data_IF_196881168113
#
_entry.id   IF_196881168113
#
_cell.length_a   1.000
_cell.length_b   1.000
_cell.length_c   1.000
_cell.angle_alpha   90.00
_cell.angle_beta   90.00
_cell.angle_gamma   90.00
#
_symmetry.space_group_name_H-M   'P 1'
#
loop_
_entity.id
_entity.type
_entity.pdbx_description
1 polymer ?
#
# COMPACT_ATOMS: atom_id res chain seq x y z
N UNK A 1 -18.08 -2.27 29.87
CA UNK A 1 -18.11 -1.60 28.67
C UNK A 1 -19.35 -2.34 28.54
N UNK A 2 -19.68 -3.06 27.75
CA UNK A 2 -21.47 -3.72 27.41
C UNK A 2 -22.41 -3.09 28.00
N UNK A 3 -22.51 -3.21 29.45
CA UNK A 3 -23.77 -2.68 30.33
C UNK A 3 -23.75 -1.20 30.35
N UNK A 4 -22.73 -0.27 30.07
CA UNK A 4 -22.61 0.98 30.33
C UNK A 4 -23.16 1.47 28.26
N UNK A 5 -22.69 0.65 27.29
CA UNK A 5 -23.22 0.96 26.33
C UNK A 5 -24.92 0.98 25.95
N UNK A 6 -25.30 -0.57 27.50
CA UNK A 6 -26.82 -0.36 26.69
C UNK A 6 -27.59 0.40 26.99
N UNK A 7 -27.07 1.43 28.07
CA UNK A 7 -27.55 3.15 28.52
C UNK A 7 -27.37 4.19 28.22
N UNK A 8 -26.45 4.12 27.01
CA UNK A 8 -26.12 5.50 25.85
C UNK A 8 -27.64 5.50 25.19
N UNK A 9 -27.76 6.89 24.54
CA UNK A 9 -28.53 7.25 23.89
C UNK A 9 -28.94 6.92 22.53
N UNK A 10 -29.46 6.33 22.22
CA UNK A 10 -29.61 5.44 20.23
C UNK A 10 -29.01 4.19 20.64
N UNK A 11 -28.60 3.36 21.33
CA UNK A 11 -27.95 2.34 21.78
C UNK A 11 -29.27 1.63 21.99
N UNK A 12 -29.69 0.71 21.05
CA UNK A 12 -31.24 -0.27 21.24
C UNK A 12 -30.51 -1.42 21.76
N UNK A 13 -29.48 -1.65 21.21
CA UNK A 13 -28.54 -3.26 21.66
C UNK A 13 -27.43 -3.02 21.81
N UNK A 14 -26.47 -3.93 23.05
CA UNK A 14 -25.50 -4.11 22.75
C UNK A 14 -25.02 -5.36 23.42
N UNK A 15 -23.92 -5.87 22.95
CA UNK A 15 -23.75 -7.41 23.15
C UNK A 15 -22.07 -7.70 22.97
N UNK A 16 -22.06 -8.68 23.90
CA UNK A 16 -20.31 -8.76 23.97
C UNK A 16 -20.37 -10.35 23.16
N UNK A 17 -19.36 -11.19 22.07
CA UNK A 17 -18.80 -11.84 21.35
C UNK A 17 -17.55 -11.74 21.50
N UNK A 18 -17.65 -13.27 21.85
CA UNK A 18 -15.66 -13.49 21.65
C UNK A 18 -15.34 -13.05 20.48
N UNK A 19 -15.80 -13.60 19.13
CA UNK A 19 -15.09 -13.06 17.65
C UNK A 19 -15.91 -12.64 16.69
N UNK A 20 -15.88 -11.46 17.05
CA UNK A 20 -16.62 -10.50 15.94
C UNK A 20 -16.76 -10.99 15.00
N UNK A 21 -15.81 -11.04 14.02
CA UNK A 21 -15.64 -11.87 13.06
C UNK A 21 -15.95 -13.18 12.41
N UNK A 22 -16.29 -13.56 13.14
CA UNK A 22 -16.39 -15.16 13.11
C UNK A 22 -17.93 -15.42 12.13
N UNK A 23 -18.43 -16.22 11.42
CA UNK A 23 -19.55 -16.58 10.71
C UNK A 23 -20.63 -16.60 11.57
N UNK A 24 -20.69 -17.27 12.36
CA UNK A 24 -21.63 -17.44 13.36
C UNK A 24 -22.02 -15.83 13.54
N UNK A 25 -21.05 -15.15 14.52
CA UNK A 25 -21.62 -14.28 14.55
C UNK A 25 -22.03 -12.89 14.17
N UNK A 26 -21.04 -12.85 12.82
CA UNK A 26 -21.71 -12.08 11.34
C UNK A 26 -23.12 -12.19 10.93
N UNK A 27 -23.72 -13.76 11.14
CA UNK A 27 -25.38 -13.92 10.92
C UNK A 27 -25.87 -13.50 11.80
N UNK A 28 -25.14 -13.70 13.72
CA UNK A 28 -25.83 -12.81 14.74
C UNK A 28 -26.45 -11.45 14.56
N UNK A 29 -25.24 -10.61 13.84
CA UNK A 29 -25.50 -9.69 13.75
C UNK A 29 -26.40 -9.29 12.42
N UNK A 30 -26.35 -9.55 11.57
CA UNK A 30 -27.48 -9.73 10.49
C UNK A 30 -28.99 -9.86 10.97
N UNK A 31 -29.32 -10.98 11.82
CA UNK A 31 -30.93 -11.29 12.40
C UNK A 31 -31.30 -10.17 13.21
N UNK A 32 -30.03 -9.66 14.39
CA UNK A 32 -30.26 -8.10 14.83
C UNK A 32 -30.30 -6.88 14.44
N UNK A 33 -30.10 -6.76 13.28
CA UNK A 33 -30.44 -5.80 12.02
C UNK A 33 -31.95 -5.38 11.80
N UNK A 34 -31.67 -6.87 11.54
CA UNK A 34 -33.65 -7.29 10.88
C UNK A 34 -34.51 -7.05 11.73
N UNK A 35 -34.00 -7.79 13.05
CA UNK A 35 -35.04 -7.71 14.43
C UNK A 35 -35.87 -6.62 14.85
N UNK A 36 -34.40 -5.60 15.23
CA UNK A 36 -34.77 -4.57 15.89
C UNK A 36 -34.73 -3.41 14.88
N UNK A 37 -34.60 -3.61 13.35
CA UNK A 37 -34.49 -2.52 12.45
C UNK A 37 -33.77 -1.23 12.57
N UNK A 38 -32.02 -1.74 12.87
CA UNK A 38 -31.22 -1.11 13.48
C UNK A 38 -30.82 0.31 12.06
N UNK A 39 -30.63 1.13 12.46
CA UNK A 39 -30.01 2.13 11.45
C UNK A 39 -28.27 2.08 10.99
N UNK A 40 -27.66 1.82 12.38
CA UNK A 40 -26.24 1.61 12.55
C UNK A 40 -25.90 0.06 13.20
N UNK A 41 -24.52 -0.10 12.83
CA UNK A 41 -24.03 -0.57 13.48
C UNK A 41 -22.60 -0.44 14.48
N UNK A 42 -22.25 -0.22 15.37
CA UNK A 42 -21.01 -0.49 15.90
C UNK A 42 -20.03 -1.54 16.67
N UNK A 43 -19.06 -1.93 15.60
CA UNK A 43 -18.04 -2.89 15.76
C UNK A 43 -17.46 -2.48 16.65
N UNK A 44 -17.25 -2.72 18.18
CA UNK A 44 -15.70 -2.53 18.95
C UNK A 44 -14.70 -3.58 18.93
N UNK A 45 -13.49 -3.73 17.95
CA UNK A 45 -13.15 -4.60 17.73
C UNK A 45 -11.57 -4.25 17.47
N UNK A 46 -11.19 -5.32 16.71
CA UNK A 46 -9.51 -5.07 16.12
C UNK A 46 -9.71 -4.25 15.39
N UNK A 47 -8.45 -3.70 14.24
CA UNK A 47 -8.25 -2.41 13.81
C UNK A 47 -9.60 -2.60 13.15
N UNK A 48 -10.22 -1.59 11.99
CA UNK A 48 -10.63 -1.80 10.98
C UNK A 48 -9.78 -2.14 9.64
N UNK A 49 -8.62 -1.73 9.52
CA UNK A 49 -7.22 -2.16 8.33
C UNK A 49 -8.34 -3.94 7.89
N UNK A 50 -8.21 -4.44 8.85
CA UNK A 50 -8.35 -6.07 8.71
C UNK A 50 -9.58 -6.47 8.56
N UNK A 51 -10.87 -6.19 8.83
CA UNK A 51 -12.19 -6.87 8.65
C UNK A 51 -13.39 -5.66 8.30
N UNK A 52 -12.67 -4.43 7.65
CA UNK A 52 -13.67 -3.79 7.50
C UNK A 52 -14.81 -4.26 6.05
N UNK A 53 -14.36 -4.67 4.90
CA UNK A 53 -15.27 -5.30 4.47
C UNK A 53 -16.02 -6.14 4.73
N UNK A 54 -15.48 -7.38 6.04
CA UNK A 54 -16.39 -8.27 6.37
C UNK A 54 -17.42 -7.52 7.39
N UNK A 55 -16.84 -6.54 8.08
CA UNK A 55 -18.16 -5.95 8.64
C UNK A 55 -19.41 -5.05 8.00
N UNK A 56 -18.83 -4.60 6.77
CA UNK A 56 -19.45 -4.18 5.56
C UNK A 56 -20.24 -5.40 4.63
N UNK A 57 -20.17 -5.92 4.98
CA UNK A 57 -20.52 -7.34 4.04
C UNK A 57 -21.72 -8.22 5.18
N UNK A 58 -21.38 -7.65 6.29
CA UNK A 58 -23.05 -8.01 7.48
C UNK A 58 -23.75 -7.49 7.02
N UNK A 59 -23.86 -5.46 7.06
CA UNK A 59 -24.79 -4.66 6.60
C UNK A 59 -25.15 -4.59 5.50
N UNK A 60 -24.36 -4.95 4.84
CA UNK A 60 -25.19 -5.74 3.25
C UNK A 60 -26.08 -6.47 3.22
N UNK A 61 -26.18 -7.40 3.48
CA UNK A 61 -26.67 -8.50 4.02
C UNK A 61 -27.64 -8.52 4.59
N UNK A 62 -28.05 -7.32 5.68
CA UNK A 62 -29.17 -7.09 6.37
C UNK A 62 -30.07 -6.25 5.89
N UNK A 63 -29.55 -5.59 4.41
CA UNK A 63 -30.15 -4.35 3.90
C UNK A 63 -29.82 -2.77 4.60
N UNK A 64 -28.82 -3.13 5.27
CA UNK A 64 -28.48 -2.16 5.87
C UNK A 64 -27.33 -1.29 4.68
N UNK A 65 -27.54 0.13 4.99
CA UNK A 65 -26.49 1.15 4.05
C UNK A 65 -25.12 0.63 4.33
N UNK A 66 -23.86 -0.09 3.36
CA UNK A 66 -22.77 -0.85 4.08
C UNK A 66 -21.91 0.48 4.84
N UNK A 67 -22.12 1.80 4.81
CA UNK A 67 -21.92 2.81 5.34
C UNK A 67 -22.18 3.02 6.50
N UNK A 68 -23.44 2.66 6.99
CA UNK A 68 -23.75 2.92 8.25
C UNK A 68 -23.49 1.96 9.08
N UNK A 69 -21.54 1.93 8.95
CA UNK A 69 -21.34 0.63 9.71
C UNK A 69 -19.88 1.65 10.81
N UNK A 70 -19.67 1.70 12.11
CA UNK A 70 -18.18 2.22 12.80
C UNK A 70 -17.48 0.77 13.14
N UNK A 71 -16.69 1.13 13.17
CA UNK A 71 -15.94 -0.11 13.46
C UNK A 71 -14.82 0.77 14.50
N UNK A 72 -14.74 0.32 16.18
CA UNK A 72 -13.65 0.70 16.79
C UNK A 72 -12.87 0.02 17.38
N UNK A 73 -11.06 0.47 17.17
CA UNK A 73 -9.97 -0.09 17.23
C UNK A 73 -9.93 -0.04 19.20
N UNK A 74 -10.19 -1.22 19.99
CA UNK A 74 -9.86 -1.68 21.14
C UNK A 74 -9.12 -2.61 21.17
N UNK A 75 -8.43 -3.17 20.71
CA UNK A 75 -7.69 -4.22 20.64
C UNK A 75 -6.23 -3.30 20.26
N UNK A 76 -5.68 -2.97 19.02
CA UNK A 76 -4.31 -2.34 18.88
C UNK A 76 -4.01 -0.93 19.30
N UNK A 77 -5.46 -0.12 20.10
CA UNK A 77 -5.25 1.05 20.23
C UNK A 77 -5.80 1.06 22.15
N UNK A 78 -5.84 0.18 22.39
CA UNK A 78 -6.38 0.18 24.00
C UNK A 78 -5.83 -1.00 24.45
N UNK A 79 -6.43 -2.76 24.31
CA UNK A 79 -5.81 -3.49 25.73
C UNK A 79 -4.58 -3.99 25.00
N UNK A 80 -4.08 -3.85 23.84
CA UNK A 80 -2.30 -4.37 23.88
C UNK A 80 -1.46 -2.78 24.35
N UNK A 81 -1.74 -1.71 24.05
CA UNK A 81 -0.68 -0.39 25.11
C UNK A 81 -1.17 -0.69 26.49
N UNK A 82 -2.31 -0.95 26.57
CA UNK A 82 -2.19 -0.97 28.03
C UNK A 82 -2.40 -2.42 28.76
N UNK A 83 -1.74 -3.41 28.35
CA UNK A 83 -2.02 -4.62 29.16
C UNK A 83 -1.72 -4.42 30.52
N UNK A 84 -0.92 -3.91 30.86
CA UNK A 84 -0.38 -3.79 32.15
C UNK A 84 -1.61 -2.77 33.66
N UNK A 85 -2.53 -2.12 32.63
CA UNK A 85 -3.65 -1.51 33.57
C UNK A 85 -4.88 -1.98 33.09
N UNK A 86 -5.66 -2.94 33.05
CA UNK A 86 -7.01 -3.57 32.56
C UNK A 86 -8.55 -2.25 33.08
N UNK A 87 -7.94 -1.60 34.18
CA UNK A 87 -8.78 -0.82 34.41
C UNK A 87 -8.92 0.20 33.41
N UNK A 88 -7.65 1.09 33.35
CA UNK A 88 -7.07 1.98 32.49
C UNK A 88 -7.88 2.36 30.94
N UNK A 89 -7.21 0.81 30.75
CA UNK A 89 -7.64 0.21 29.32
C UNK A 89 -9.12 0.47 29.11
N UNK A 90 -10.20 -0.18 30.38
CA UNK A 90 -11.63 -0.60 30.19
C UNK A 90 -12.15 1.09 29.90
N UNK A 91 -11.81 2.12 30.82
CA UNK A 91 -12.20 3.53 30.77
C UNK A 91 -11.77 4.28 29.34
N UNK A 92 -10.66 3.70 28.96
CA UNK A 92 -10.47 4.28 27.67
C UNK A 92 -11.63 3.69 26.43
N UNK A 93 -11.34 2.16 26.50
CA UNK A 93 -12.18 1.35 25.77
C UNK A 93 -14.02 2.23 25.55
N UNK A 94 -14.39 2.66 26.87
CA UNK A 94 -15.30 3.30 26.68
C UNK A 94 -15.54 4.45 26.17
N UNK A 95 -14.49 5.16 26.00
CA UNK A 95 -14.53 6.72 25.74
C UNK A 95 -14.38 6.41 23.87
N UNK A 96 -13.25 5.26 23.84
CA UNK A 96 -13.83 5.39 22.53
C UNK A 96 -14.91 4.71 21.79
N UNK A 97 -15.61 3.83 22.32
CA UNK A 97 -16.84 3.29 22.01
C UNK A 97 -17.90 4.40 22.03
N UNK A 98 -17.90 5.12 23.09
CA UNK A 98 -19.05 6.30 23.11
C UNK A 98 -18.39 7.50 21.80
N UNK A 99 -17.12 7.59 21.28
CA UNK A 99 -17.09 8.09 19.57
C UNK A 99 -16.98 7.53 18.99
N UNK A 100 -17.27 6.32 18.80
CA UNK A 100 -18.25 5.57 17.53
C UNK A 100 -19.19 5.92 17.88
N UNK A 101 -20.35 5.65 19.01
CA UNK A 101 -21.77 5.59 19.10
C UNK A 101 -22.20 7.01 18.17
N UNK A 102 -21.76 8.11 18.42
CA UNK A 102 -21.89 9.53 18.83
C UNK A 102 -21.58 9.96 16.96
N UNK A 103 -20.43 8.94 16.46
CA UNK A 103 -20.18 9.18 14.91
C UNK A 103 -20.99 8.75 13.94
N UNK A 104 -21.13 7.13 14.35
CA UNK A 104 -22.81 6.32 13.51
C UNK A 104 -24.14 7.27 13.67
N UNK A 105 -24.37 8.03 14.81
CA UNK A 105 -25.66 8.67 14.60
C UNK A 105 -25.39 9.90 14.04
N UNK A 106 -24.53 10.46 13.35
CA UNK A 106 -23.84 11.73 12.58
C UNK A 106 -23.68 10.78 11.56
N UNK A 107 -23.58 9.67 11.14
CA UNK A 107 -23.09 9.65 9.91
C UNK A 107 -24.06 9.25 9.21
N UNK A 108 -24.42 9.66 7.83
CA UNK A 108 -25.16 9.39 6.80
C UNK A 108 -25.04 8.67 5.88
N UNK A 109 -26.50 7.91 5.50
CA UNK A 109 -26.18 6.66 4.55
C UNK A 109 -25.22 7.48 2.98
N UNK A 110 -24.17 6.16 2.22
CA UNK A 110 -23.59 7.20 0.90
C UNK A 110 -24.30 6.41 0.09
N UNK A 111 -24.65 6.50 -1.13
CA UNK A 111 -24.67 6.11 -2.13
C UNK A 111 -23.34 6.11 -3.04
N UNK A 112 -23.23 4.79 -3.85
CA UNK A 112 -22.59 4.74 -4.93
C UNK A 112 -23.02 4.94 -6.40
N UNK A 113 -22.46 5.60 -6.41
CA UNK A 113 -21.86 6.24 -8.20
C UNK A 113 -21.20 5.64 -9.05
N UNK A 114 -22.10 5.31 -10.51
CA UNK A 114 -20.98 4.52 -11.14
C UNK A 114 -20.78 5.50 -11.91
N UNK A 115 -18.89 5.41 -12.20
CA UNK A 115 -18.52 6.55 -13.37
C UNK A 115 -17.86 5.88 -14.69
N UNK A 116 -17.98 6.67 -15.88
CA UNK A 116 -17.13 5.95 -16.55
C UNK A 116 -15.56 5.59 -16.42
N UNK A 117 -15.00 5.00 -16.11
CA UNK A 117 -13.60 4.89 -16.96
C UNK A 117 -12.71 4.88 -17.82
N UNK A 118 -11.54 5.49 -17.87
CA UNK A 118 -11.09 5.46 -18.71
C UNK A 118 -9.91 4.26 -18.52
N UNK A 119 -9.79 3.59 -19.68
CA UNK A 119 -9.09 2.26 -19.69
C UNK A 119 -7.61 2.26 -19.89
N UNK A 120 -7.28 3.16 -19.67
CA UNK A 120 -5.65 3.66 -19.86
C UNK A 120 -5.34 3.67 -18.48
N UNK A 121 -4.10 3.54 -18.35
CA UNK A 121 -3.20 3.11 -17.46
C UNK A 121 -2.14 4.34 -17.53
N UNK A 122 -1.62 4.99 -16.24
CA UNK A 122 0.16 5.63 -16.56
C UNK A 122 0.73 4.70 -15.39
N UNK A 123 1.49 4.28 -15.27
CA UNK A 123 2.85 3.66 -14.50
C UNK A 123 3.72 4.09 -14.31
N UNK A 124 3.98 5.00 -13.09
CA UNK A 124 4.97 5.77 -13.25
C UNK A 124 6.23 4.94 -12.31
N UNK A 125 7.35 4.97 -12.75
CA UNK A 125 8.49 4.48 -12.68
C UNK A 125 8.88 2.80 -13.11
N UNK A 126 9.97 2.73 -13.75
CA UNK A 126 10.36 1.55 -14.96
C UNK A 126 11.54 0.74 -14.25
N UNK A 127 11.14 0.61 -12.71
CA UNK A 127 11.96 -0.64 -12.24
C UNK A 127 10.97 -1.88 -12.41
N UNK A 128 11.50 -3.24 -11.61
CA UNK A 128 10.66 -4.51 -11.61
C UNK A 128 9.68 -4.64 -11.60
N UNK A 129 8.87 -3.65 -10.76
CA UNK A 129 8.15 -3.49 -9.95
C UNK A 129 6.90 -2.59 -11.44
N UNK A 130 7.25 -1.58 -11.56
CA UNK A 130 6.51 -0.91 -12.89
C UNK A 130 6.48 -2.14 -14.34
N UNK A 131 7.78 -2.36 -14.47
CA UNK A 131 7.08 -3.35 -15.91
C UNK A 131 6.63 -4.48 -15.43
N UNK A 132 6.46 -5.00 -14.60
CA UNK A 132 5.92 -6.23 -14.04
C UNK A 132 4.09 -6.09 -14.23
N UNK A 133 3.78 -4.81 -13.27
CA UNK A 133 2.78 -4.07 -13.47
C UNK A 133 2.24 -3.93 -14.67
N UNK A 134 2.96 -3.03 -15.63
CA UNK A 134 2.41 -2.73 -17.18
C UNK A 134 2.60 -4.04 -18.08
N UNK A 135 3.07 -4.93 -17.82
CA UNK A 135 2.38 -6.49 -18.20
C UNK A 135 1.58 -6.78 -18.42
N UNK A 136 0.96 -6.91 -17.01
CA UNK A 136 0.26 -7.74 -16.33
C UNK A 136 -1.00 -6.20 -16.43
N UNK A 137 -1.32 -5.37 -16.69
CA UNK A 137 -2.12 -4.80 -17.07
C UNK A 137 -2.33 -4.71 -18.27
N UNK A 138 -1.34 -4.39 -19.25
CA UNK A 138 -1.80 -5.07 -20.85
C UNK A 138 -2.21 -6.10 -21.47
N UNK A 139 -1.97 -7.02 -20.53
CA UNK A 139 -1.94 -8.68 -20.67
C UNK A 139 -3.81 -8.59 -20.48
N UNK A 140 -4.55 -7.73 -19.34
CA UNK A 140 -5.49 -7.70 -19.15
C UNK A 140 -6.75 -7.05 -20.04
N UNK A 141 -5.67 -6.10 -21.28
CA UNK A 141 -6.87 -5.34 -22.31
C UNK A 141 -6.30 -4.33 -22.43
N UNK A 142 -5.39 -3.50 -21.31
CA UNK A 142 -5.72 -1.97 -20.81
C UNK A 142 -4.26 -1.25 -21.99
N UNK A 143 -4.90 -0.18 -22.02
CA UNK A 143 -3.57 0.80 -22.83
C UNK A 143 -2.53 0.91 -21.50
N UNK A 144 -1.38 0.96 -21.76
CA UNK A 144 -0.71 1.51 -20.16
C UNK A 144 0.69 2.47 -21.28
N UNK A 145 1.21 3.43 -20.61
CA UNK A 145 1.74 4.65 -20.36
C UNK A 145 2.78 4.52 -19.41
N UNK A 146 3.88 3.88 -19.75
CA UNK A 146 5.14 3.18 -18.71
C UNK A 146 5.93 4.39 -18.60
N UNK A 147 6.22 5.43 -17.67
CA UNK A 147 7.27 6.43 -17.60
C UNK A 147 8.43 6.00 -16.94
N UNK A 148 9.30 6.50 -17.27
CA UNK A 148 11.05 6.33 -16.59
C UNK A 148 11.96 7.79 -16.55
N UNK A 149 12.24 8.37 -15.15
CA UNK A 149 12.93 9.20 -15.16
C UNK A 149 14.39 9.24 -15.74
N UNK A 150 14.85 7.99 -15.37
CA UNK A 150 15.95 7.55 -15.96
C UNK A 150 16.01 6.95 -17.83
N UNK A 151 17.13 7.35 -17.83
CA UNK A 151 17.32 6.88 -19.65
C UNK A 151 17.04 5.58 -20.39
N UNK A 152 16.80 5.03 -19.01
CA UNK A 152 17.16 3.32 -19.28
C UNK A 152 16.29 2.90 -18.11
N UNK A 153 14.92 2.08 -18.76
CA UNK A 153 14.73 1.19 -17.42
C UNK A 153 14.98 0.17 -17.19
N UNK A 154 14.86 -0.09 -15.49
CA UNK A 154 15.61 -1.59 -14.75
C UNK A 154 15.33 -1.03 -13.02
N UNK A 155 15.86 0.20 -13.24
CA UNK A 155 15.24 0.90 -11.09
C UNK A 155 17.01 -0.08 -10.87
N UNK A 156 16.82 0.14 -9.44
CA UNK A 156 17.96 -0.17 -8.50
C UNK A 156 18.32 -2.03 -8.94
N UNK A 157 17.83 -2.64 -9.64
CA UNK A 157 18.13 -3.92 -10.30
C UNK A 157 18.81 -3.51 -11.45
N UNK A 158 19.13 -2.72 -11.55
CA UNK A 158 20.69 -2.83 -12.76
C UNK A 158 21.78 -2.93 -11.94
N UNK A 159 21.56 -2.51 -10.41
CA UNK A 159 23.11 -2.09 -9.57
C UNK A 159 22.96 -3.62 -8.73
N UNK A 160 22.26 -4.15 -8.44
CA UNK A 160 21.77 -4.91 -7.56
C UNK A 160 22.57 -6.57 -7.41
N UNK A 161 23.27 -6.77 -8.50
CA UNK A 161 24.13 -7.85 -9.34
C UNK A 161 22.21 -9.31 -9.31
N UNK A 162 22.86 -10.47 -8.04
CA UNK A 162 22.17 -11.66 -8.00
C UNK A 162 20.82 -11.07 -7.35
N UNK A 163 19.40 -11.76 -7.86
CA UNK A 163 18.15 -11.27 -7.21
C UNK A 163 17.65 -12.40 -5.76
N UNK A 164 18.03 -12.33 -4.76
CA UNK A 164 17.80 -13.45 -3.60
C UNK A 164 16.09 -13.41 -3.97
N UNK A 165 15.72 -14.60 -3.18
CA UNK A 165 16.62 -16.23 -2.85
C UNK A 165 16.58 -16.63 -4.74
N UNK A 166 16.52 -16.28 -5.76
CA UNK A 166 16.81 -17.32 -6.69
C UNK A 166 18.18 -17.42 -7.35
N UNK A 167 19.02 -16.51 -6.87
CA UNK A 167 20.50 -15.99 -7.91
C UNK A 167 20.54 -15.82 -8.82
N UNK A 168 19.26 -15.76 -9.71
CA UNK A 168 19.16 -15.04 -10.92
C UNK A 168 19.81 -13.69 -11.25
N UNK A 169 20.93 -13.50 -12.23
CA UNK A 169 20.86 -12.34 -12.27
C UNK A 169 20.15 -10.94 -12.82
N UNK A 170 20.06 -9.79 -11.69
CA UNK A 170 19.33 -8.79 -12.30
C UNK A 170 19.06 -8.85 -13.82
N UNK A 171 19.97 -8.05 -14.40
CA UNK A 171 20.07 -7.88 -16.02
C UNK A 171 19.42 -8.87 -16.90
N UNK A 172 19.52 -9.85 -16.49
CA UNK A 172 18.75 -11.02 -17.28
C UNK A 172 17.24 -10.99 -17.11
N UNK A 173 16.51 -10.49 -15.68
CA UNK A 173 15.59 -10.27 -15.49
C UNK A 173 14.92 -8.85 -15.98
N UNK A 174 15.81 -8.19 -15.97
CA UNK A 174 15.74 -6.72 -16.95
C UNK A 174 15.11 -7.00 -18.28
N UNK A 175 16.36 -7.71 -18.77
CA UNK A 175 15.90 -7.71 -20.30
C UNK A 175 15.06 -8.98 -20.63
N UNK A 176 14.53 -9.62 -20.35
CA UNK A 176 13.18 -10.42 -19.92
C UNK A 176 12.06 -9.39 -20.17
N UNK A 177 11.98 -8.29 -18.81
CA UNK A 177 10.71 -7.91 -18.80
C UNK A 177 11.22 -7.08 -20.06
N UNK A 178 11.69 -6.08 -20.30
CA UNK A 178 11.96 -5.37 -21.17
C UNK A 178 11.62 -5.62 -23.39
N UNK A 179 12.32 -6.84 -23.10
CA UNK A 179 11.48 -7.95 -24.68
C UNK A 179 9.69 -7.96 -24.08
N UNK A 180 9.59 -8.23 -23.10
CA UNK A 180 8.10 -8.30 -23.31
C UNK A 180 7.13 -7.06 -23.05
N UNK A 181 7.79 -6.15 -23.16
CA UNK A 181 7.46 -4.57 -22.74
C UNK A 181 7.36 -4.61 -24.31
N UNK A 182 8.43 -4.15 -25.11
CA UNK A 182 8.91 -3.99 -26.54
C UNK A 182 7.83 -4.89 -27.40
N UNK A 183 7.53 -6.20 -27.23
CA UNK A 183 6.45 -7.16 -27.90
C UNK A 183 4.80 -6.64 -27.99
N UNK A 184 4.33 -5.88 -27.18
CA UNK A 184 3.05 -5.66 -26.33
C UNK A 184 3.07 -3.97 -26.76
N UNK A 185 2.06 -4.25 -28.32
CA UNK A 185 1.77 -2.65 -28.70
C UNK A 185 0.90 -1.90 -27.52
N UNK A 186 0.42 -2.27 -26.56
CA UNK A 186 -0.39 -1.55 -25.75
C UNK A 186 0.41 -0.85 -24.37
N UNK A 187 1.45 -1.18 -24.61
CA UNK A 187 2.32 -0.46 -23.60
C UNK A 187 3.43 0.81 -24.09
N UNK A 188 3.20 2.09 -24.00
CA UNK A 188 3.85 3.27 -24.67
C UNK A 188 4.80 3.16 -23.08
N UNK A 189 6.30 3.90 -23.51
CA UNK A 189 7.26 3.20 -22.62
C UNK A 189 7.89 4.77 -23.05
N UNK A 190 8.02 5.81 -22.01
CA UNK A 190 8.51 7.27 -22.03
C UNK A 190 9.87 6.96 -21.53
N UNK A 191 11.28 7.16 -21.27
CA UNK A 191 11.97 6.99 -20.06
C UNK A 191 12.46 8.97 -20.48
N UNK A 192 13.04 8.86 -19.62
CA UNK A 192 13.82 10.50 -19.15
C UNK A 192 12.39 11.23 -19.27
N UNK A 193 11.36 10.86 -18.51
CA UNK A 193 9.89 11.21 -18.12
C UNK A 193 9.48 11.43 -16.81
N UNK A 194 9.32 12.43 -16.35
CA UNK A 194 8.68 12.91 -15.33
C UNK A 194 7.10 13.34 -15.21
N UNK A 195 6.33 12.79 -13.84
CA UNK A 195 5.26 13.38 -14.19
C UNK A 195 5.16 15.21 -13.23
N UNK A 196 4.56 15.98 -14.40
CA UNK A 196 4.93 17.52 -13.59
C UNK A 196 3.43 17.72 -12.77
N UNK A 197 2.08 17.02 -13.30
CA UNK A 197 0.90 17.84 -12.65
C UNK A 197 -0.15 16.82 -12.93
N UNK A 198 -0.37 15.97 -11.71
CA UNK A 198 -2.11 15.57 -12.27
C UNK A 198 -3.20 16.28 -11.65
N UNK A 199 -4.16 16.60 -12.72
CA UNK A 199 -5.60 16.37 -12.73
C UNK A 199 -6.69 16.26 -13.06
N UNK A 200 -8.16 15.82 -11.67
CA UNK A 200 -9.07 15.10 -12.50
C UNK A 200 -9.05 13.99 -11.29
N UNK A 201 -10.07 13.13 -11.22
CA UNK A 201 -10.52 11.86 -10.03
C UNK A 201 -10.71 10.88 -10.80
N UNK A 202 -10.84 9.90 -9.62
CA UNK A 202 -10.24 8.35 -9.53
C UNK A 202 -11.57 8.25 -11.36
N UNK A 203 -10.84 7.20 -12.03
CA UNK A 203 -11.25 6.97 -13.50
C UNK A 203 -11.15 7.68 -14.28
N UNK A 204 -10.86 9.23 -13.96
CA UNK A 204 -10.19 10.03 -15.16
C UNK A 204 -9.06 11.09 -14.75
N UNK A 205 -8.22 10.63 -14.73
CA UNK A 205 -7.03 11.43 -14.71
C UNK A 205 -6.50 12.53 -15.53
N UNK A 206 -6.11 12.98 -15.84
CA UNK A 206 -4.92 13.87 -16.80
C UNK A 206 -3.51 14.75 -15.98
N UNK A 207 -2.64 13.73 -16.96
CA UNK A 207 -1.37 13.83 -16.31
C UNK A 207 -0.58 14.69 -17.03
N UNK A 208 0.01 15.54 -16.66
CA UNK A 208 1.23 16.62 -17.59
C UNK A 208 2.42 15.78 -17.58
N UNK A 209 3.06 15.71 -17.99
CA UNK A 209 4.24 14.95 -18.11
C UNK A 209 5.76 15.73 -18.80
N UNK A 210 6.46 15.53 -18.41
CA UNK A 210 7.70 16.77 -18.74
C UNK A 210 8.83 15.28 -19.52
N UNK A 211 8.72 15.12 -20.70
CA UNK A 211 9.51 14.17 -21.92
C UNK A 211 10.67 14.61 -22.58
N UNK A 212 11.64 14.14 -21.98
CA UNK A 212 13.33 14.65 -22.42
C UNK A 212 13.14 13.62 -24.11
N UNK A 213 13.53 14.65 -24.76
CA UNK A 213 13.76 14.51 -26.06
C UNK A 213 14.87 15.34 -26.74
N UNK A 214 15.81 14.57 -27.19
CA UNK A 214 17.10 14.59 -27.67
C UNK A 214 17.67 16.21 -27.15
N UNK A 215 17.60 15.85 -25.51
CA UNK A 215 18.21 16.68 -24.84
C UNK A 215 17.00 18.18 -24.42
N UNK A 216 16.11 17.88 -24.90
CA UNK A 216 14.73 19.29 -24.50
C UNK A 216 13.99 18.39 -24.28
N UNK A 217 13.30 19.34 -23.05
CA UNK A 217 12.10 18.86 -22.39
C UNK A 217 10.68 19.17 -23.78
N UNK A 218 10.12 18.22 -23.67
CA UNK A 218 8.31 18.49 -24.27
C UNK A 218 7.60 18.23 -23.27
N UNK A 219 6.60 19.31 -23.30
CA UNK A 219 5.43 18.66 -22.49
C UNK A 219 4.26 17.46 -23.30
N UNK A 220 3.70 16.90 -22.64
CA UNK A 220 2.84 15.95 -23.38
C UNK A 220 1.88 15.55 -21.99
N UNK A 221 0.47 15.52 -22.66
CA UNK A 221 -0.45 15.25 -21.67
C UNK A 221 -1.07 14.10 -21.98
N UNK A 222 -1.39 13.05 -20.53
CA UNK A 222 -2.13 11.84 -21.52
C UNK A 222 -3.57 11.48 -20.32
N UNK A 223 -4.19 11.36 -20.84
CA UNK A 223 -5.75 10.85 -20.04
C UNK A 223 -5.50 9.51 -19.43
N UNK A 224 -5.91 8.95 -18.46
CA UNK A 224 -5.90 7.95 -17.74
C UNK A 224 -7.08 7.57 -16.78
N UNK A 225 -7.39 6.58 -16.37
CA UNK A 225 -8.38 5.97 -15.34
C UNK A 225 -7.44 5.85 -14.32
N UNK A 226 -6.48 5.12 -14.04
CA UNK A 226 -5.69 5.26 -12.72
C UNK A 226 -3.79 5.51 -12.60
N UNK A 227 -3.61 5.85 -11.81
CA UNK A 227 -1.92 6.06 -11.99
C UNK A 227 -1.83 4.99 -10.93
N UNK A 228 -0.45 3.72 -11.26
CA UNK A 228 0.11 3.17 -10.75
C UNK A 228 1.35 3.62 -9.97
N UNK A 229 1.93 4.01 -8.68
CA UNK A 229 3.16 4.79 -8.21
C UNK A 229 4.13 3.35 -8.11
N UNK A 230 5.32 2.99 -8.58
CA UNK A 230 6.00 2.34 -8.19
C UNK A 230 7.42 2.81 -8.90
N UNK A 231 7.55 4.00 -8.04
CA UNK A 231 8.97 4.75 -8.26
C UNK A 231 10.37 4.00 -7.14
N UNK A 232 9.85 3.13 -6.30
CA UNK A 232 10.58 2.54 -5.35
C UNK A 232 11.26 3.70 -4.39
N UNK A 233 12.24 3.29 -3.92
CA UNK A 233 12.65 4.19 -2.68
C UNK A 233 14.30 4.66 -2.93
N UNK A 234 15.03 5.65 -2.22
CA UNK A 234 16.31 5.54 -2.01
C UNK A 234 17.04 5.07 -0.79
N UNK A 235 18.20 4.08 -1.02
CA UNK A 235 19.00 3.40 0.13
C UNK A 235 19.23 4.96 1.20
N UNK A 236 19.20 4.76 2.42
CA UNK A 236 19.79 5.45 3.56
C UNK A 236 20.86 5.29 3.18
N UNK A 237 21.87 6.22 3.26
CA UNK A 237 22.87 6.54 3.85
C UNK A 237 23.25 7.27 4.60
N UNK A 238 24.16 6.80 5.41
CA UNK A 238 24.47 7.23 6.77
C UNK A 238 25.22 8.26 6.89
N UNK A 239 25.20 9.72 7.43
CA UNK A 239 25.80 11.20 7.29
C UNK A 239 27.35 10.83 7.94
N UNK A 240 28.17 11.36 7.65
CA UNK A 240 29.32 11.15 8.27
C UNK A 240 29.51 10.86 9.82
N UNK A 241 30.42 10.12 9.97
CA UNK A 241 30.56 9.53 11.49
C UNK A 241 29.66 8.81 11.90
N UNK A 242 28.01 8.57 11.25
CA UNK A 242 26.89 8.18 11.98
C UNK A 242 27.63 6.61 11.43
N UNK A 243 27.54 5.71 12.69
CA UNK A 243 27.56 4.91 13.08
C UNK A 243 29.07 4.44 12.11
N UNK A 244 29.76 5.38 12.62
CA UNK A 244 31.56 5.13 12.07
C UNK A 244 31.69 5.10 10.45
N UNK A 245 30.28 5.88 10.03
CA UNK A 245 30.43 6.05 8.41
C UNK A 245 31.17 6.77 7.80
N UNK A 246 32.09 6.47 7.03
CA UNK A 246 33.32 8.02 6.44
C UNK A 246 34.38 7.78 7.74
N UNK A 247 34.55 6.90 8.65
CA UNK A 247 35.79 6.84 9.24
C UNK A 247 36.37 6.01 8.51
N UNK A 248 36.32 4.91 7.92
CA UNK A 248 36.57 3.85 8.05
C UNK A 248 36.14 3.26 6.61
N UNK A 249 36.96 2.68 5.35
CA UNK A 249 36.19 2.49 4.35
C UNK A 249 35.98 0.65 4.74
N UNK A 250 36.02 0.18 5.76
CA UNK A 250 35.37 -0.98 6.27
C UNK A 250 33.96 -0.96 6.80
N UNK A 251 33.37 0.62 6.84
CA UNK A 251 32.02 0.61 7.31
C UNK A 251 31.51 1.31 5.76
N UNK A 252 30.51 0.27 5.54
CA UNK A 252 30.05 0.80 4.20
C UNK A 252 28.65 0.50 4.02
N UNK A 253 27.75 0.76 3.17
CA UNK A 253 26.66 0.47 3.27
C UNK A 253 25.61 -1.01 2.77
N UNK A 254 24.51 -1.69 2.55
CA UNK A 254 24.40 -2.41 1.94
C UNK A 254 24.49 -2.78 0.79
N UNK A 255 23.88 -1.93 -0.18
CA UNK A 255 24.10 -1.30 -1.67
C UNK A 255 25.84 -1.42 -2.16
N UNK A 256 26.71 -1.12 -1.18
CA UNK A 256 27.91 -0.76 -1.60
C UNK A 256 28.30 -1.96 -1.56
N UNK A 257 28.15 -2.92 -0.55
CA UNK A 257 28.49 -4.32 -0.21
C UNK A 257 28.43 -5.19 -1.39
N UNK A 258 26.88 -5.08 -2.09
CA UNK A 258 26.45 -5.81 -3.27
C UNK A 258 27.18 -5.04 -4.19
N UNK A 259 27.50 -3.85 -4.63
CA UNK A 259 28.56 -3.40 -5.79
C UNK A 259 29.45 -4.14 -5.68
N UNK A 260 30.57 -4.09 -4.36
CA UNK A 260 31.90 -4.68 -4.52
C UNK A 260 31.68 -5.80 -4.83
N UNK A 261 30.59 -6.57 -4.37
CA UNK A 261 30.16 -8.63 -4.42
C UNK A 261 30.27 -8.68 -6.19
N UNK A 262 29.87 -7.54 -6.64
CA UNK A 262 29.33 -8.32 -8.09
C UNK A 262 30.32 -7.62 -8.92
N UNK A 263 31.44 -6.71 -8.78
CA UNK A 263 32.79 -6.07 -9.46
C UNK A 263 33.38 -7.42 -8.94
N UNK A 264 33.75 -8.21 -8.25
CA UNK A 264 34.52 -9.15 -7.86
C UNK A 264 34.33 -10.72 -7.89
N UNK A 265 33.10 -10.63 -8.34
CA UNK A 265 32.66 -12.41 -8.77
C UNK A 265 32.63 -12.84 -7.92
N UNK A 266 32.23 -12.26 -6.50
CA UNK A 266 31.47 -12.23 -5.00
C UNK A 266 32.82 -12.55 -4.05
N UNK A 267 34.16 -12.70 -4.61
CA UNK A 267 34.85 -12.34 -3.31
C UNK A 267 35.30 -11.00 -2.96
N UNK A 268 34.82 -10.29 -1.74
CA UNK A 268 35.20 -9.14 -1.28
C UNK A 268 36.30 -8.70 -0.61
N UNK A 269 37.23 -8.32 -0.67
CA UNK A 269 38.93 -7.85 -0.87
C UNK A 269 38.63 -6.25 -0.19
N UNK A 270 39.50 -6.57 0.88
CA UNK A 270 40.08 -4.99 1.61
C UNK A 270 41.38 -4.64 1.65
N UNK A 271 42.24 -3.97 0.78
CA UNK A 271 43.59 -3.72 0.52
C UNK A 271 44.14 -4.90 -0.24
N UNK A 272 43.46 -5.36 -1.19
CA UNK A 272 44.30 -6.56 -1.84
C UNK A 272 43.80 -7.93 -1.15
N UNK A 273 43.18 -8.01 -0.01
CA UNK A 273 43.12 -9.35 1.08
C UNK A 273 41.84 -9.48 1.22
N UNK A 274 41.36 -10.91 0.65
CA UNK A 274 40.25 -11.53 1.07
C UNK A 274 39.50 -11.30 2.35
N UNK A 275 37.97 -10.56 2.00
CA UNK A 275 37.80 -10.45 3.83
C UNK A 275 37.19 -11.61 4.68
N UNK A 276 37.20 -12.13 5.26
CA UNK A 276 37.11 -13.46 6.09
C UNK A 276 35.94 -13.54 6.94
N UNK A 277 34.87 -12.26 7.76
CA UNK A 277 33.97 -11.82 7.82
C UNK A 277 33.61 -10.57 8.04
N UNK A 278 32.01 -10.24 7.94
CA UNK A 278 31.13 -9.49 8.18
C UNK A 278 30.18 -9.43 9.25
N UNK A 279 29.82 -8.39 9.30
CA UNK A 279 28.98 -7.93 10.54
C UNK A 279 28.44 -7.16 10.12
N UNK A 280 26.66 -7.24 10.98
CA UNK A 280 26.00 -6.41 10.47
C UNK A 280 24.84 -6.15 11.22
#
# INVERSE_FOLDING_TARGET
AQRLMQDEDGVLLAKHVMFACSDATQTEMVNDIKEHNLDAIVVASCSPKLHTHTFRGVAYRAGLNKYNYIQVNIREQCSWPHSDKPLDATHKAIGLIRAGIKKARLSEALETSEIKANEAYLVVGAGVAGMKAAIELARSGNHVYLIEKEAQMGGQLLELGNVFPTGQKGTELIDRLKNQIKSDSRITVFTETEVEKVNGSIGNFTAELNVGIGGKIEKMSVSVGSILVTTGYEHYVPKDNEFGYGLSDRIITLPELKKRMTESGGIITHNGKPIRSLAF
#
